data_IF_527332283843
#
_entry.id   IF_527332283843
#
_cell.length_a   1.000
_cell.length_b   1.000
_cell.length_c   1.000
_cell.angle_alpha   90.00
_cell.angle_beta   90.00
_cell.angle_gamma   90.00
#
_symmetry.space_group_name_H-M   'P 1'
#
loop_
_entity.id
_entity.type
_entity.pdbx_description
1 polymer ?
#
# COMPACT_ATOMS: atom_id res chain seq x y z
N UNK A 1 22.53 -47.08 6.41
CA UNK A 1 21.66 -46.42 5.21
C UNK A 1 20.76 -45.81 5.59
N UNK A 2 21.01 -44.20 6.12
CA UNK A 2 20.20 -43.44 6.12
C UNK A 2 20.42 -42.17 4.95
N UNK A 3 19.37 -42.51 3.46
CA UNK A 3 19.46 -41.28 2.86
C UNK A 3 18.16 -40.57 2.86
N UNK A 4 17.90 -39.46 3.79
CA UNK A 4 17.78 -38.25 2.48
C UNK A 4 16.24 -37.71 2.62
N UNK A 5 15.69 -37.24 4.24
CA UNK A 5 14.79 -36.23 4.02
C UNK A 5 15.24 -34.50 4.09
N UNK A 6 15.60 -33.81 3.38
CA UNK A 6 16.46 -32.73 2.94
C UNK A 6 15.81 -31.98 1.72
N UNK A 7 14.66 -32.80 1.08
CA UNK A 7 14.48 -32.73 -0.09
C UNK A 7 13.24 -31.52 -0.55
N UNK A 8 12.43 -31.84 0.76
CA UNK A 8 11.38 -31.73 1.05
C UNK A 8 10.69 -29.93 1.50
N UNK A 9 11.41 -29.96 2.61
CA UNK A 9 11.64 -28.39 3.28
C UNK A 9 11.64 -27.31 2.24
N UNK A 10 13.16 -27.47 1.18
CA UNK A 10 13.17 -26.13 0.63
C UNK A 10 12.39 -25.96 -0.54
N UNK A 11 11.62 -26.69 -0.92
CA UNK A 11 10.84 -26.36 -1.91
C UNK A 11 8.87 -25.69 -1.59
N UNK A 12 8.87 -26.29 -0.41
CA UNK A 12 7.49 -25.73 0.50
C UNK A 12 8.10 -23.97 0.82
N UNK A 13 9.28 -23.93 1.48
CA UNK A 13 9.65 -22.70 1.40
C UNK A 13 9.81 -21.60 0.57
N UNK A 14 10.59 -21.93 -0.44
CA UNK A 14 10.37 -21.67 -2.15
C UNK A 14 9.24 -21.18 -2.41
N UNK A 15 8.23 -22.09 -1.74
CA UNK A 15 6.87 -21.72 -2.92
C UNK A 15 5.78 -20.58 -2.12
N UNK A 16 6.35 -20.41 -0.64
CA UNK A 16 5.42 -19.86 0.04
C UNK A 16 6.10 -18.29 -0.08
N UNK A 17 7.60 -18.21 -0.01
CA UNK A 17 8.24 -16.74 -0.48
C UNK A 17 7.86 -16.55 -1.83
N UNK A 18 7.68 -16.99 -2.62
CA UNK A 18 7.22 -16.60 -3.94
C UNK A 18 5.67 -16.39 -3.78
N UNK A 19 5.13 -17.05 -3.44
CA UNK A 19 3.49 -16.35 -3.26
C UNK A 19 3.26 -15.08 -2.41
N UNK A 20 4.60 -14.96 -1.37
CA UNK A 20 4.10 -13.70 -0.75
C UNK A 20 4.66 -12.54 -1.68
N UNK A 21 6.03 -12.58 -2.34
CA UNK A 21 6.50 -11.62 -3.22
C UNK A 21 5.27 -11.06 -4.50
N UNK A 22 5.00 -12.16 -4.98
CA UNK A 22 3.78 -11.92 -5.77
C UNK A 22 3.01 -11.45 -5.57
N UNK A 23 1.83 -11.34 -4.29
CA UNK A 23 1.28 -10.62 -3.09
C UNK A 23 1.39 -9.20 -3.38
N UNK A 24 2.66 -9.35 -2.71
CA UNK A 24 3.18 -7.48 -2.52
C UNK A 24 2.90 -6.63 -3.79
N UNK A 25 3.81 -7.25 -5.40
CA UNK A 25 3.17 -6.94 -6.55
C UNK A 25 2.20 -6.21 -6.83
N UNK A 26 1.33 -7.35 -6.65
CA UNK A 26 -0.27 -7.02 -6.80
C UNK A 26 -0.66 -5.97 -5.93
N UNK A 27 -0.53 -6.09 -4.92
CA UNK A 27 -1.14 -4.46 -4.04
C UNK A 27 -0.55 -3.78 -4.69
N UNK A 28 1.16 -3.42 -5.07
CA UNK A 28 1.40 -2.47 -5.30
C UNK A 28 0.64 -1.64 -6.75
N UNK A 29 0.37 -2.74 -7.78
CA UNK A 29 0.03 -2.78 -9.08
C UNK A 29 -1.50 -2.02 -8.92
N UNK A 30 -2.29 -2.13 -7.51
CA UNK A 30 -3.85 -1.67 -7.65
C UNK A 30 -3.64 -0.56 -6.67
N UNK A 31 -2.30 -0.22 -6.28
CA UNK A 31 -2.57 1.12 -5.02
C UNK A 31 -3.17 1.86 -5.25
N UNK A 32 -2.72 2.65 -6.65
CA UNK A 32 -3.21 3.88 -7.32
C UNK A 32 -4.59 3.89 -7.87
N UNK A 33 -5.13 3.08 -8.38
CA UNK A 33 -6.72 2.80 -8.64
C UNK A 33 -7.43 2.65 -7.64
N UNK A 34 -7.35 1.54 -6.74
CA UNK A 34 -7.99 1.91 -4.92
C UNK A 34 -7.72 2.94 -4.48
N UNK A 35 -6.45 3.72 -4.00
CA UNK A 35 -6.81 5.15 -3.71
C UNK A 35 -7.16 6.15 -4.30
N UNK A 36 -6.95 6.45 -5.69
CA UNK A 36 -8.20 7.01 -6.19
C UNK A 36 -9.50 7.25 -5.84
N UNK A 37 -10.27 5.28 -6.29
CA UNK A 37 -11.37 5.62 -6.18
C UNK A 37 -11.88 5.30 -4.72
N UNK A 38 -11.06 5.24 -3.71
CA UNK A 38 -11.65 5.34 -2.49
C UNK A 38 -11.32 7.05 -1.56
N UNK A 39 -10.66 8.01 -2.57
CA UNK A 39 -10.93 9.36 -2.25
C UNK A 39 -12.07 9.89 -2.89
N UNK A 40 -12.76 9.81 -3.70
CA UNK A 40 -13.82 10.04 -4.61
C UNK A 40 -14.86 9.72 -3.78
N UNK A 41 -14.57 8.10 -2.85
CA UNK A 41 -16.16 7.31 -2.27
C UNK A 41 -16.05 8.09 -0.92
N UNK A 42 -14.97 8.24 -0.62
CA UNK A 42 -15.13 9.00 0.92
C UNK A 42 -15.22 10.61 0.85
N UNK A 43 -15.10 11.17 -0.28
CA UNK A 43 -15.29 12.49 -0.94
C UNK A 43 -17.16 13.20 -1.08
N UNK A 44 -17.36 11.63 -1.97
CA UNK A 44 -19.28 11.91 -2.00
C UNK A 44 -19.98 11.07 -0.55
N UNK A 45 -19.43 10.57 0.43
CA UNK A 45 -20.10 9.83 1.12
C UNK A 45 -19.92 11.57 2.13
N UNK A 46 -19.20 12.19 2.62
CA UNK A 46 -19.04 13.18 3.33
C UNK A 46 -19.90 14.02 3.09
N UNK A 47 -19.80 14.51 1.26
CA UNK A 47 -20.81 15.54 0.84
C UNK A 47 -22.47 15.19 0.89
N UNK A 48 -22.75 13.75 0.46
CA UNK A 48 -24.11 13.47 1.16
C UNK A 48 -24.64 13.65 2.05
N UNK A 49 -23.45 13.00 3.47
CA UNK A 49 -24.00 13.41 4.98
C UNK A 49 -24.10 14.45 5.11
N UNK A 50 -22.64 15.35 4.83
CA UNK A 50 -23.15 17.12 5.38
C UNK A 50 -24.76 17.40 4.75
N UNK A 51 -25.00 16.85 3.47
CA UNK A 51 -26.51 17.13 3.08
C UNK A 51 -27.10 16.91 3.55
N UNK A 52 -27.19 15.91 3.94
CA UNK A 52 -28.64 15.18 4.64
C UNK A 52 -28.80 15.38 5.98
N UNK A 53 -27.67 15.70 6.66
CA UNK A 53 -27.51 15.83 8.24
C UNK A 53 -27.08 17.14 8.47
N UNK A 54 -26.55 18.02 8.03
CA UNK A 54 -25.71 19.56 8.09
C UNK A 54 -24.55 19.53 8.97
N UNK A 55 -24.24 18.60 9.42
CA UNK A 55 -23.13 17.81 9.74
C UNK A 55 -22.26 17.12 9.24
N UNK A 56 -20.47 17.02 9.87
CA UNK A 56 -19.56 16.19 9.24
C UNK A 56 -19.98 14.57 10.00
N UNK A 57 -19.58 13.75 8.83
CA UNK A 57 -19.57 12.07 9.24
C UNK A 57 -18.70 12.26 10.46
N UNK A 58 -17.46 12.67 10.48
CA UNK A 58 -16.42 11.66 11.28
C UNK A 58 -17.13 12.36 12.96
N UNK A 59 -17.76 13.80 12.91
CA UNK A 59 -18.72 14.51 14.42
C UNK A 59 -19.82 13.61 14.35
N UNK A 60 -20.66 13.15 13.88
CA UNK A 60 -21.50 12.41 13.55
C UNK A 60 -21.50 10.93 14.51
N UNK A 61 -20.38 10.56 13.90
CA UNK A 61 -19.86 8.90 14.82
C UNK A 61 -19.51 9.36 16.13
N UNK A 62 -18.70 9.98 15.84
CA UNK A 62 -18.54 10.29 17.61
C UNK A 62 -19.76 10.85 18.05
N UNK A 63 -20.20 11.21 18.30
CA UNK A 63 -21.78 12.06 18.94
C UNK A 63 -22.50 10.82 18.81
N UNK A 64 -22.26 9.75 18.07
CA UNK A 64 -23.33 8.25 18.52
C UNK A 64 -22.51 7.31 19.48
N UNK A 65 -21.06 7.36 19.53
CA UNK A 65 -20.57 6.91 20.25
C UNK A 65 -20.76 7.17 21.65
N UNK A 66 -20.62 8.51 22.18
CA UNK A 66 -20.80 8.82 23.30
C UNK A 66 -22.22 8.84 23.64
N UNK A 67 -23.45 9.24 23.02
CA UNK A 67 -24.56 8.71 23.26
C UNK A 67 -25.18 7.48 23.94
N UNK A 68 -24.04 6.67 23.09
CA UNK A 68 -24.68 4.93 22.89
C UNK A 68 -26.21 4.81 22.66
N UNK A 69 -26.49 5.40 21.23
CA UNK A 69 -27.50 5.61 20.70
C UNK A 69 -27.89 3.83 20.09
N UNK A 70 -28.95 3.81 19.72
CA UNK A 70 -29.34 2.76 19.03
C UNK A 70 -29.68 3.22 17.72
N UNK A 71 -29.07 3.04 16.69
CA UNK A 71 -28.88 3.77 15.54
C UNK A 71 -30.33 2.94 14.77
N UNK A 72 -30.87 3.94 14.10
CA UNK A 72 -31.66 3.68 12.93
C UNK A 72 -31.67 3.08 11.94
N UNK A 73 -32.14 2.03 11.31
CA UNK A 73 -31.86 1.50 10.26
C UNK A 73 -31.10 1.59 8.75
N UNK A 74 -31.70 3.25 8.87
CA UNK A 74 -31.33 3.99 7.99
C UNK A 74 -29.68 4.85 7.61
N UNK A 75 -29.76 5.08 9.33
CA UNK A 75 -28.07 5.45 9.71
C UNK A 75 -27.02 4.23 9.82
N UNK A 76 -27.89 3.34 10.32
CA UNK A 76 -27.21 1.18 10.42
C UNK A 76 -26.03 1.21 9.17
N UNK A 77 -26.73 1.68 7.85
CA UNK A 77 -26.42 1.51 6.44
C UNK A 77 -25.51 2.70 5.82
N UNK A 78 -25.44 3.49 6.41
CA UNK A 78 -24.51 4.41 6.26
C UNK A 78 -23.28 4.44 7.05
N UNK A 79 -23.34 3.84 8.27
CA UNK A 79 -22.26 3.72 9.45
C UNK A 79 -21.50 2.33 8.67
N UNK A 80 -22.16 1.36 8.28
CA UNK A 80 -21.73 0.09 7.50
C UNK A 80 -20.67 0.77 6.58
N UNK A 81 -21.26 1.58 5.26
CA UNK A 81 -20.29 1.85 4.26
C UNK A 81 -19.45 2.55 4.47
N UNK A 82 -19.50 3.89 5.94
CA UNK A 82 -18.14 4.25 6.52
C UNK A 82 -17.17 3.61 6.96
N UNK A 83 -17.64 2.83 7.61
CA UNK A 83 -16.88 1.47 8.38
C UNK A 83 -15.76 0.85 7.28
N UNK A 84 -17.09 0.32 6.28
CA UNK A 84 -15.67 -0.46 4.81
C UNK A 84 -15.19 0.74 4.17
N UNK A 85 -15.45 1.46 4.19
CA UNK A 85 -14.11 2.92 3.43
C UNK A 85 -13.24 2.91 4.28
N UNK A 86 -13.47 3.17 5.34
CA UNK A 86 -12.33 2.98 6.81
C UNK A 86 -11.18 1.77 6.52
N UNK A 87 -12.18 0.41 6.85
CA UNK A 87 -10.90 -0.51 6.57
C UNK A 87 -10.41 -0.78 5.64
N UNK A 88 -10.84 -0.19 4.38
CA UNK A 88 -9.87 -0.17 2.79
C UNK A 88 -8.57 1.19 3.17
N UNK A 89 -9.25 2.07 3.68
CA UNK A 89 -8.08 3.42 4.02
C UNK A 89 -7.20 2.59 4.84
N UNK A 90 -7.53 2.00 5.93
CA UNK A 90 -6.36 1.11 6.71
C UNK A 90 -5.75 0.74 6.27
N UNK A 91 -5.73 -0.39 5.31
CA UNK A 91 -5.19 -1.47 4.50
C UNK A 91 -4.14 -0.45 3.51
N UNK A 92 -4.50 0.59 2.92
CA UNK A 92 -3.90 1.64 1.82
C UNK A 92 -2.91 1.99 2.88
N UNK A 93 -3.14 2.45 4.51
CA UNK A 93 -2.39 2.64 4.97
C UNK A 93 -0.99 2.04 5.71
N UNK A 94 -1.55 0.47 5.73
CA UNK A 94 -0.52 -0.66 6.17
C UNK A 94 0.77 0.01 5.21
N UNK A 95 0.08 -0.69 3.90
CA UNK A 95 1.20 -0.31 2.67
C UNK A 95 2.01 0.93 2.83
N UNK A 96 1.92 2.14 3.15
CA UNK A 96 1.89 3.34 3.04
C UNK A 96 3.40 3.37 4.42
N UNK A 97 2.62 3.13 5.59
CA UNK A 97 3.70 2.39 6.95
C UNK A 97 4.83 1.70 6.64
N UNK A 98 4.33 0.48 6.00
CA UNK A 98 5.01 -0.13 5.29
C UNK A 98 6.39 0.58 4.65
N UNK A 99 6.50 1.24 3.79
CA UNK A 99 7.11 1.94 2.98
C UNK A 99 7.98 2.70 3.62
N UNK A 100 7.11 3.22 4.49
CA UNK A 100 8.34 5.02 4.89
C UNK A 100 9.02 4.06 6.29
N UNK A 101 8.80 2.94 6.77
CA UNK A 101 9.74 1.94 7.70
C UNK A 101 11.10 1.29 6.70
N UNK A 102 10.55 1.12 6.08
CA UNK A 102 11.48 0.60 4.74
C UNK A 102 12.48 1.99 4.33
N UNK A 103 12.13 2.73 3.96
CA UNK A 103 12.65 4.07 4.30
C UNK A 103 13.80 4.59 5.08
N UNK A 104 12.92 4.59 6.13
CA UNK A 104 13.20 4.92 7.17
C UNK A 104 14.49 3.63 8.12
N UNK A 105 14.64 2.68 7.56
CA UNK A 105 15.70 1.86 8.68
C UNK A 105 16.15 0.85 7.46
N UNK A 106 16.03 0.99 6.77
CA UNK A 106 16.47 -0.21 5.58
C UNK A 106 17.70 0.77 4.90
N UNK A 107 19.00 0.12 5.21
CA UNK A 107 19.92 0.75 4.55
C UNK A 107 20.29 1.61 3.05
N UNK A 108 19.33 0.88 2.11
CA UNK A 108 18.99 1.17 1.21
C UNK A 108 17.84 2.09 0.54
N UNK A 109 16.93 2.32 2.26
CA UNK A 109 15.65 2.35 1.97
C UNK A 109 15.31 4.19 0.97
N UNK A 110 15.92 4.66 0.77
CA UNK A 110 16.06 5.94 0.06
C UNK A 110 15.70 5.58 -1.72
N UNK A 111 16.95 4.29 -1.76
CA UNK A 111 16.42 4.38 -3.47
C UNK A 111 15.25 3.27 -3.52
N UNK A 112 14.66 2.23 -2.92
CA UNK A 112 13.54 1.48 -2.68
C UNK A 112 12.36 2.47 -2.99
N UNK A 113 12.50 3.27 -2.03
CA UNK A 113 11.21 4.42 -1.55
C UNK A 113 11.02 5.55 -3.23
N UNK A 114 12.14 5.60 -3.71
CA UNK A 114 11.70 6.86 -4.67
C UNK A 114 11.28 5.55 -5.76
N UNK A 115 11.78 4.21 -5.84
CA UNK A 115 11.47 3.71 -6.82
C UNK A 115 10.14 3.20 -7.14
N UNK A 116 9.58 2.87 -5.61
CA UNK A 116 8.37 2.23 -5.41
C UNK A 116 7.65 3.60 -5.56
N UNK A 117 8.05 4.97 -5.20
CA UNK A 117 6.84 6.07 -5.33
C UNK A 117 6.83 6.50 -6.51
N UNK A 118 7.45 6.78 -7.70
CA UNK A 118 7.35 6.47 -9.18
C UNK A 118 6.51 5.02 -9.87
N UNK A 119 7.04 4.23 -9.44
CA UNK A 119 6.05 3.14 -10.34
C UNK A 119 4.76 3.00 -9.60
N UNK A 120 4.54 3.20 -8.80
CA UNK A 120 3.38 2.96 -7.76
C UNK A 120 2.17 3.68 -7.07
N UNK A 121 3.18 4.44 -6.23
CA UNK A 121 2.70 5.37 -5.00
C UNK A 121 2.04 6.60 -6.00
N UNK A 122 2.77 7.41 -6.15
CA UNK A 122 2.64 8.66 -6.99
C UNK A 122 1.05 9.02 -7.67
N UNK A 123 0.60 9.64 -7.69
CA UNK A 123 -0.73 10.36 -8.48
C UNK A 123 -0.53 10.28 -9.53
N UNK A 124 0.45 10.46 -10.46
CA UNK A 124 0.75 10.24 -11.80
C UNK A 124 1.34 8.77 -12.01
N UNK A 125 0.26 7.89 -13.08
CA UNK A 125 0.82 7.28 -13.50
C UNK A 125 1.96 7.38 -14.34
N UNK A 126 3.10 6.68 -14.69
CA UNK A 126 4.54 7.00 -15.69
C UNK A 126 3.64 6.50 -16.72
N UNK A 127 4.02 7.28 -17.92
CA UNK A 127 3.94 6.47 -19.31
C UNK A 127 4.70 5.46 -19.70
N UNK A 128 6.33 5.31 -18.92
CA UNK A 128 7.05 4.08 -19.38
C UNK A 128 8.45 4.57 -17.96
N UNK A 129 8.86 3.35 -18.85
CA UNK A 129 10.06 3.53 -17.70
C UNK A 129 11.06 3.97 -17.59
N UNK A 130 11.40 5.30 -18.92
CA UNK A 130 12.11 6.01 -19.17
C UNK A 130 12.03 7.33 -18.53
N UNK A 131 10.54 7.56 -18.27
CA UNK A 131 10.20 8.96 -17.41
C UNK A 131 10.59 8.38 -15.67
N UNK A 132 10.37 7.23 -15.40
CA UNK A 132 10.48 6.91 -13.95
C UNK A 132 12.33 6.85 -13.79
N UNK A 133 13.10 6.38 -14.67
CA UNK A 133 14.26 6.10 -14.50
C UNK A 133 15.08 8.27 -15.00
N UNK A 134 14.37 9.25 -15.65
CA UNK A 134 14.93 10.47 -15.54
C UNK A 134 14.37 11.11 -14.33
N UNK A 135 13.74 10.75 -13.57
CA UNK A 135 12.75 10.85 -12.32
C UNK A 135 14.03 10.56 -11.17
N UNK A 136 14.29 9.42 -11.42
CA UNK A 136 15.54 8.88 -10.15
C UNK A 136 16.35 9.30 -10.59
N UNK A 137 17.07 10.29 -11.67
CA UNK A 137 18.20 10.72 -11.76
C UNK A 137 18.37 12.46 -11.11
N UNK A 138 17.42 12.74 -10.77
CA UNK A 138 17.15 13.90 -9.87
C UNK A 138 17.53 13.54 -8.61
N UNK A 139 16.97 12.28 -7.95
CA UNK A 139 17.17 12.20 -6.62
C UNK A 139 18.69 11.56 -6.21
N UNK A 140 19.51 10.99 -7.08
CA UNK A 140 20.28 9.85 -7.38
C UNK A 140 21.20 10.75 -8.41
N UNK A 141 21.98 12.47 -7.87
CA UNK A 141 22.90 12.61 -8.90
C UNK A 141 23.92 12.06 -9.08
N UNK A 142 24.61 11.40 -8.02
CA UNK A 142 26.08 10.81 -7.59
C UNK A 142 25.71 9.54 -8.87
N UNK A 143 24.89 9.06 -9.83
CA UNK A 143 24.63 7.88 -10.56
C UNK A 143 24.50 8.75 -12.04
N UNK A 144 25.61 8.54 -12.82
CA UNK A 144 25.14 9.82 -14.16
C UNK A 144 24.20 9.48 -14.91
N UNK A 145 23.80 7.83 -14.73
CA UNK A 145 22.30 7.75 -15.52
C UNK A 145 21.94 6.20 -14.82
N UNK A 146 20.81 6.11 -14.23
CA UNK A 146 20.10 4.97 -13.23
C UNK A 146 19.63 4.43 -15.15
N UNK A 147 19.89 2.80 -15.04
CA UNK A 147 20.07 2.12 -15.89
C UNK A 147 18.65 1.12 -15.75
N UNK A 148 18.15 0.65 -16.77
CA UNK A 148 16.93 -0.22 -16.60
C UNK A 148 17.28 -1.04 -15.91
N UNK A 149 18.12 -2.01 -15.91
CA UNK A 149 18.73 -2.99 -15.23
C UNK A 149 18.78 -2.94 -13.75
N UNK A 150 19.47 -1.52 -13.31
CA UNK A 150 19.74 -1.25 -11.88
C UNK A 150 18.30 -1.27 -11.34
N UNK A 151 17.73 0.04 -12.37
CA UNK A 151 15.92 -0.12 -12.01
C UNK A 151 15.49 -0.59 -11.51
N UNK A 152 15.11 -2.23 -12.35
CA UNK A 152 14.35 -3.55 -11.86
C UNK A 152 15.17 -4.39 -10.84
N UNK A 153 16.30 -4.24 -10.66
CA UNK A 153 17.20 -4.99 -9.29
C UNK A 153 16.67 -3.54 -8.28
N UNK A 154 16.49 -2.82 -8.13
CA UNK A 154 16.34 -1.66 -6.86
C UNK A 154 14.82 -2.29 -6.40
N UNK A 155 13.84 -2.46 -7.78
CA UNK A 155 12.26 -2.85 -7.37
C UNK A 155 11.84 -3.93 -7.06
N UNK A 156 12.53 -5.01 -7.08
CA UNK A 156 12.80 -6.08 -6.93
C UNK A 156 13.41 -6.44 -5.39
N UNK A 157 14.52 -5.55 -4.96
CA UNK A 157 14.85 -5.72 -3.46
C UNK A 157 13.64 -5.01 -3.03
N UNK A 158 13.08 -3.23 -3.44
CA UNK A 158 12.24 -2.73 -2.48
C UNK A 158 10.80 -3.99 -1.99
N UNK A 159 10.58 -4.74 -3.01
CA UNK A 159 9.11 -5.69 -2.95
C UNK A 159 10.13 -6.77 -1.82
N UNK A 160 10.77 -6.81 -1.70
CA UNK A 160 11.40 -8.30 -0.85
C UNK A 160 11.51 -7.55 0.53
N UNK A 161 12.17 -6.37 0.60
CA UNK A 161 12.11 -5.78 1.71
C UNK A 161 10.57 -4.97 2.74
N UNK A 162 9.81 -4.83 1.76
CA UNK A 162 8.50 -4.11 2.00
C UNK A 162 7.79 -5.47 2.42
N UNK A 163 7.78 -6.57 1.53
CA UNK A 163 7.05 -8.05 2.05
C UNK A 163 7.92 -8.77 3.43
N UNK A 164 8.76 -7.86 3.37
CA UNK A 164 9.78 -8.84 5.23
C UNK A 164 9.00 -7.90 5.91
N UNK A 165 8.63 -6.67 5.80
CA UNK A 165 7.90 -5.66 6.83
C UNK A 165 6.59 -6.27 6.95
N UNK A 166 5.69 -6.67 5.66
CA UNK A 166 4.29 -6.80 6.14
C UNK A 166 3.95 -8.22 6.21
N UNK A 167 4.99 -8.94 6.64
CA UNK A 167 4.37 -10.61 6.57
C UNK A 167 5.68 -11.40 7.70
N UNK A 168 6.53 -10.27 8.00
CA UNK A 168 7.38 -10.61 9.16
C UNK A 168 8.16 -11.73 8.67
N UNK A 169 8.76 -11.83 7.60
CA UNK A 169 9.97 -12.59 7.29
C UNK A 169 11.33 -12.49 8.22
N UNK A 170 11.84 -13.96 8.96
CA UNK A 170 13.23 -13.94 9.37
C UNK A 170 14.22 -14.46 8.53
#
# INVERSE_FOLDING_TARGET
MARGRSGVISKEYKGEENTAYHDVIKLFKIYRAVNWQMQIKINQVKRRFHMEYGTDVDEFLESIYQAGMDVERDLASEKERVEAINRSNQYLRLIDEAVDLMRRYHPQGERYYWVLYYSYLSSTKPENIDEILDKLELHFPQYARVHRTTYFRWREQAFEAVGSILWGYE
#
